data_IF_782311091547
#
_entry.id   IF_782311091547
#
_cell.length_a   1.000
_cell.length_b   1.000
_cell.length_c   1.000
_cell.angle_alpha   90.00
_cell.angle_beta   90.00
_cell.angle_gamma   90.00
#
_symmetry.space_group_name_H-M   'P 1'
#
loop_
_entity.id
_entity.type
_entity.pdbx_description
1 polymer ?
#
# COMPACT_ATOMS: atom_id res chain seq x y z
N UNK A 1 8.56 41.06 5.13
CA UNK A 1 7.78 40.43 5.41
C UNK A 1 8.28 39.24 4.78
N UNK A 2 9.26 38.07 5.75
CA UNK A 2 9.24 36.93 4.87
C UNK A 2 8.13 36.06 5.23
N UNK A 3 7.63 35.09 3.89
CA UNK A 3 6.40 34.60 4.07
C UNK A 3 7.21 33.10 4.53
N UNK A 4 7.14 32.95 5.98
CA UNK A 4 7.33 31.84 6.03
C UNK A 4 6.74 30.70 5.22
N UNK A 5 7.14 29.20 5.08
CA UNK A 5 6.40 28.24 3.84
C UNK A 5 5.60 27.22 5.01
N UNK A 6 4.26 27.88 4.81
CA UNK A 6 3.02 26.61 5.39
C UNK A 6 3.72 25.10 5.34
N UNK A 7 4.66 24.73 6.27
CA UNK A 7 4.65 23.29 5.71
C UNK A 7 2.99 22.33 5.75
N UNK A 8 3.02 22.02 4.82
CA UNK A 8 1.82 21.09 3.81
C UNK A 8 2.34 19.91 4.50
N UNK A 9 2.05 19.14 5.45
CA UNK A 9 2.03 17.73 5.92
C UNK A 9 2.44 17.03 4.92
N UNK A 10 3.27 16.50 4.54
CA UNK A 10 4.42 16.07 3.63
C UNK A 10 3.31 14.09 3.56
N UNK A 11 2.95 13.69 3.99
CA UNK A 11 1.99 12.93 4.30
C UNK A 11 0.44 13.35 5.56
N UNK A 12 -0.59 13.15 4.55
CA UNK A 12 -1.84 13.19 5.54
C UNK A 12 -2.02 11.95 5.57
N UNK A 13 -2.21 11.90 7.36
CA UNK A 13 -2.72 10.88 8.01
C UNK A 13 -4.03 9.49 6.94
N UNK A 14 -4.45 10.54 6.02
CA UNK A 14 -5.13 9.61 4.81
C UNK A 14 -4.11 8.71 4.15
N UNK A 15 -3.38 9.30 3.65
CA UNK A 15 -2.15 8.51 2.69
C UNK A 15 -1.64 7.22 3.90
N UNK A 16 -1.43 7.53 4.71
CA UNK A 16 -0.36 6.44 5.81
C UNK A 16 -1.54 5.55 5.67
N UNK A 17 -2.66 5.81 6.02
CA UNK A 17 -3.66 4.65 6.45
C UNK A 17 -3.76 3.71 4.87
N UNK A 18 -4.14 4.30 3.93
CA UNK A 18 -4.11 3.80 2.54
C UNK A 18 -3.17 3.02 2.41
N UNK A 19 -1.68 3.54 2.44
CA UNK A 19 -0.55 2.72 2.00
C UNK A 19 -0.77 1.75 3.27
N UNK A 20 -0.57 1.62 4.62
CA UNK A 20 -0.79 0.84 5.52
C UNK A 20 -1.76 -0.36 4.82
N UNK A 21 -2.74 -0.20 4.51
CA UNK A 21 -3.86 -0.73 4.34
C UNK A 21 -3.36 -2.09 2.82
N UNK A 22 -3.11 -1.25 2.13
CA UNK A 22 -2.24 -1.77 0.93
C UNK A 22 -1.39 -2.19 1.35
N UNK A 23 -0.62 -2.45 2.14
CA UNK A 23 0.83 -3.00 2.16
C UNK A 23 0.12 -4.65 3.16
N UNK A 24 -0.62 -4.42 4.27
CA UNK A 24 -0.92 -5.71 4.81
C UNK A 24 -2.11 -6.45 3.71
N UNK A 25 -2.76 -6.16 2.73
CA UNK A 25 -3.07 -6.69 1.55
C UNK A 25 -2.14 -7.55 0.93
N UNK A 26 -0.59 -6.82 0.67
CA UNK A 26 0.36 -7.52 -0.40
C UNK A 26 0.67 -7.93 0.73
N UNK A 27 0.81 -8.49 1.95
CA UNK A 27 1.45 -9.41 2.99
C UNK A 27 0.57 -10.54 2.39
N UNK A 28 -0.62 -10.27 2.76
CA UNK A 28 -1.57 -11.80 2.99
C UNK A 28 -1.74 -12.19 1.12
N UNK A 29 -1.49 -11.38 0.30
CA UNK A 29 -1.77 -12.23 -1.47
C UNK A 29 -0.40 -12.29 -1.54
N UNK A 30 0.93 -12.09 -0.96
CA UNK A 30 2.54 -12.92 -0.72
C UNK A 30 2.48 -13.94 -0.52
N UNK A 31 2.09 -13.97 0.64
CA UNK A 31 2.44 -14.73 1.80
C UNK A 31 1.37 -15.90 1.58
N UNK A 32 0.41 -15.57 1.19
CA UNK A 32 -1.04 -17.07 0.36
C UNK A 32 -0.09 -17.75 -0.65
N UNK A 33 -0.01 -16.83 -1.69
CA UNK A 33 1.05 -17.47 -2.91
C UNK A 33 2.20 -18.29 -2.78
N UNK A 34 3.29 -17.78 -1.66
CA UNK A 34 4.40 -18.42 -1.18
C UNK A 34 4.10 -19.77 -0.79
N UNK A 35 3.17 -19.54 -0.05
CA UNK A 35 2.42 -21.38 1.14
C UNK A 35 1.72 -21.84 -0.34
N UNK A 36 0.76 -21.36 -0.91
CA UNK A 36 0.40 -22.29 -2.03
C UNK A 36 1.34 -22.65 -3.13
N UNK A 37 2.44 -21.98 -3.50
CA UNK A 37 3.45 -22.29 -4.79
C UNK A 37 4.83 -22.82 -4.53
N UNK A 38 5.43 -22.37 -3.20
CA UNK A 38 6.52 -22.54 -2.71
C UNK A 38 7.70 -21.74 -3.81
N UNK A 39 6.84 -20.64 -4.85
CA UNK A 39 7.48 -20.03 -5.53
C UNK A 39 7.94 -18.63 -5.13
N UNK A 40 8.90 -18.09 -4.52
CA UNK A 40 9.53 -17.12 -4.49
C UNK A 40 9.16 -15.82 -5.51
N UNK A 41 9.46 -15.33 -7.10
CA UNK A 41 9.17 -15.24 -7.80
C UNK A 41 7.32 -14.70 -8.05
N UNK A 42 6.74 -15.70 -7.57
CA UNK A 42 5.30 -15.75 -7.72
C UNK A 42 4.81 -14.79 -6.67
N UNK A 43 5.15 -15.19 -5.01
CA UNK A 43 4.84 -14.53 -3.76
C UNK A 43 4.79 -13.17 -4.33
N UNK A 44 6.07 -12.22 -4.80
CA UNK A 44 6.55 -11.43 -5.00
C UNK A 44 5.64 -10.57 -6.11
N UNK A 45 5.26 -10.81 -7.45
CA UNK A 45 4.35 -10.60 -8.45
C UNK A 45 2.80 -10.53 -7.27
N UNK A 46 2.64 -11.38 -6.90
CA UNK A 46 1.23 -11.50 -6.17
C UNK A 46 0.76 -10.25 -4.91
N UNK A 47 2.45 -10.37 -4.47
CA UNK A 47 2.34 -9.53 -3.23
C UNK A 47 2.55 -7.47 -4.05
N UNK A 48 2.88 -7.74 -5.03
CA UNK A 48 2.92 -6.04 -5.80
C UNK A 48 1.33 -6.44 -6.60
N UNK A 49 1.13 -7.05 -6.93
CA UNK A 49 -0.40 -7.08 -7.50
C UNK A 49 -1.40 -6.45 -6.65
N UNK A 50 -0.97 -7.01 -5.46
CA UNK A 50 -2.17 -7.02 -4.17
C UNK A 50 -1.95 -5.86 -3.28
N UNK A 51 -0.55 -5.00 -3.97
CA UNK A 51 -0.26 -3.58 -3.03
C UNK A 51 -1.04 -2.60 -4.31
N UNK A 52 -0.60 -3.20 -5.09
CA UNK A 52 -0.59 -1.78 -6.66
C UNK A 52 -2.57 -2.13 -6.66
N UNK A 53 -3.27 -3.10 -6.11
CA UNK A 53 -5.27 -3.42 -6.58
C UNK A 53 -5.24 -2.50 -4.88
N UNK A 54 -4.50 -3.01 -3.62
CA UNK A 54 -4.93 -2.73 -2.26
C UNK A 54 -5.04 -1.50 -2.46
N UNK A 55 -3.72 -0.08 -2.93
CA UNK A 55 -3.51 1.13 -2.92
C UNK A 55 -5.03 1.94 -3.64
N UNK A 56 -5.67 1.28 -4.69
CA UNK A 56 -6.45 1.71 -5.48
C UNK A 56 -7.65 1.50 -4.74
N UNK A 57 -7.93 0.23 -4.39
CA UNK A 57 -9.24 -0.08 -3.36
C UNK A 57 -9.14 0.89 -2.32
N UNK A 58 -8.09 1.17 -1.19
CA UNK A 58 -8.04 1.52 -0.14
C UNK A 58 -8.52 3.71 -0.83
N UNK A 59 -7.52 3.67 -1.79
CA UNK A 59 -8.38 5.14 -2.09
C UNK A 59 -9.51 5.36 -2.43
N UNK A 60 -10.66 4.63 -2.87
CA UNK A 60 -11.75 4.39 -3.43
C UNK A 60 -12.24 4.85 -2.02
N UNK A 61 -12.13 3.74 -1.01
CA UNK A 61 -13.30 3.69 0.48
C UNK A 61 -13.01 4.91 1.27
N UNK A 62 -11.81 5.27 0.94
CA UNK A 62 -11.59 6.21 2.03
C UNK A 62 -11.90 8.14 1.61
N UNK A 63 -12.47 7.94 0.59
CA UNK A 63 -12.73 8.88 -0.65
C UNK A 63 -13.96 9.57 0.43
#
# INVERSE_FOLDING_TARGET
MAKTPKSRPLFTVRTAVVLLTALLLAVVAGGLTFAGTGNPPFAVLAAVSGFLGGTRWAHRVIE
#
